data_IF_404337977362
#
_entry.id   IF_404337977362
#
_cell.length_a   1.000
_cell.length_b   1.000
_cell.length_c   1.000
_cell.angle_alpha   90.00
_cell.angle_beta   90.00
_cell.angle_gamma   90.00
#
_symmetry.space_group_name_H-M   'P 1'
#
loop_
_entity.id
_entity.type
_entity.pdbx_description
1 polymer ?
#
# COMPACT_ATOMS: atom_id res chain seq x y z
N UNK A 1 10.68 -24.39 -1.49
CA UNK A 1 10.93 -23.18 -1.49
C UNK A 1 11.46 -23.01 -2.90
N UNK A 2 10.68 -22.51 -4.13
CA UNK A 2 10.90 -22.39 -5.62
C UNK A 2 10.21 -20.86 -5.98
N UNK A 3 11.04 -20.46 -7.24
CA UNK A 3 10.97 -19.34 -8.28
C UNK A 3 9.85 -19.26 -9.13
N UNK A 4 9.74 -20.89 -9.59
CA UNK A 4 8.75 -21.18 -10.64
C UNK A 4 7.34 -21.32 -9.86
N UNK A 5 6.68 -20.69 -11.15
CA UNK A 5 5.13 -20.82 -10.60
C UNK A 5 4.45 -21.96 -11.38
N UNK A 6 3.85 -22.76 -10.46
CA UNK A 6 3.06 -23.90 -11.28
C UNK A 6 2.10 -23.69 -12.46
N UNK A 7 1.37 -24.23 -13.04
CA UNK A 7 0.69 -24.29 -13.60
C UNK A 7 -0.71 -24.61 -13.40
N UNK A 8 -0.65 -25.42 -12.45
CA UNK A 8 -1.83 -26.45 -11.72
C UNK A 8 -1.90 -25.62 -10.24
N UNK A 9 -3.38 -25.40 -10.30
CA UNK A 9 -3.75 -24.03 -9.70
C UNK A 9 -4.99 -24.85 -8.50
N UNK A 10 -5.02 -24.49 -7.54
CA UNK A 10 -7.11 -24.70 -6.80
C UNK A 10 -6.89 -23.54 -6.64
N UNK A 11 -8.48 -23.77 -5.75
CA UNK A 11 -9.39 -22.73 -5.28
C UNK A 11 -8.46 -21.21 -4.42
N UNK A 12 -7.35 -21.79 -3.90
CA UNK A 12 -6.72 -21.25 -2.76
C UNK A 12 -5.16 -20.35 -3.70
N UNK A 13 -4.51 -21.20 -4.65
CA UNK A 13 -3.68 -20.65 -5.31
C UNK A 13 -2.77 -21.98 -5.91
N UNK A 14 -2.02 -21.69 -6.20
CA UNK A 14 -0.66 -22.15 -7.25
C UNK A 14 -0.50 -24.06 -5.88
N UNK A 15 -0.51 -25.13 -6.68
CA UNK A 15 -0.51 -26.03 -5.88
C UNK A 15 0.89 -26.44 -6.03
N UNK A 16 1.41 -27.28 -4.92
CA UNK A 16 3.01 -27.53 -4.57
C UNK A 16 3.70 -28.44 -5.10
N UNK A 17 4.44 -28.71 -5.89
CA UNK A 17 4.37 -29.58 -7.05
C UNK A 17 5.40 -31.04 -6.69
N UNK A 18 5.82 -30.46 -5.60
CA UNK A 18 6.75 -31.65 -4.63
C UNK A 18 5.35 -32.79 -3.46
N UNK A 19 4.52 -31.89 -2.63
CA UNK A 19 3.89 -32.83 -2.16
C UNK A 19 2.37 -33.17 -2.48
N UNK A 20 2.30 -32.42 -4.21
CA UNK A 20 1.05 -32.69 -4.99
C UNK A 20 -0.66 -32.08 -3.95
N UNK A 21 -0.31 -31.37 -2.63
CA UNK A 21 -1.19 -31.37 -1.91
C UNK A 21 -1.16 -29.92 -0.91
N UNK A 22 -0.32 -29.42 -0.76
CA UNK A 22 -0.38 -27.82 -0.08
C UNK A 22 -0.12 -26.35 -1.10
N UNK A 23 -0.44 -25.86 -0.70
CA UNK A 23 -0.54 -24.15 -1.69
C UNK A 23 0.44 -23.53 -1.39
N UNK A 24 1.34 -23.27 -2.15
CA UNK A 24 2.49 -22.33 -2.14
C UNK A 24 1.86 -20.61 -1.54
N UNK A 25 2.83 -20.51 -1.13
CA UNK A 25 2.68 -19.19 -0.51
C UNK A 25 4.02 -17.63 -0.95
N UNK A 26 3.64 -16.64 -1.46
CA UNK A 26 4.36 -16.10 -1.70
C UNK A 26 5.71 -15.70 -0.15
N UNK A 27 7.06 -15.77 -0.29
CA UNK A 27 7.95 -15.80 0.57
C UNK A 27 7.99 -14.27 1.37
N UNK A 28 7.43 -13.41 0.49
CA UNK A 28 7.23 -12.19 0.71
C UNK A 28 5.80 -11.48 0.19
N UNK A 29 4.86 -11.16 0.53
CA UNK A 29 4.19 -10.56 0.77
C UNK A 29 3.66 -9.45 0.11
N UNK A 30 3.07 -9.08 -1.31
CA UNK A 30 2.52 -7.78 -1.51
C UNK A 30 2.28 -6.88 -0.42
N UNK A 31 1.62 -7.62 0.85
CA UNK A 31 1.10 -6.27 1.79
C UNK A 31 2.29 -6.15 2.89
N UNK A 32 2.80 -7.28 2.95
CA UNK A 32 4.33 -6.71 3.54
C UNK A 32 5.53 -5.55 2.90
N UNK A 33 5.13 -6.03 1.62
CA UNK A 33 6.06 -4.92 0.81
C UNK A 33 5.72 -3.63 1.04
N UNK A 34 4.49 -3.57 0.98
CA UNK A 34 3.41 -2.07 1.34
C UNK A 34 3.83 -1.59 2.31
N UNK A 35 3.41 -2.20 3.21
CA UNK A 35 3.59 -2.05 5.23
C UNK A 35 5.58 -1.80 4.86
N UNK A 36 6.06 -2.02 4.73
CA UNK A 36 7.69 -2.31 4.49
C UNK A 36 7.60 0.08 4.36
N UNK A 37 7.15 0.10 2.55
CA UNK A 37 7.44 1.24 2.16
C UNK A 37 6.51 2.43 2.93
N UNK A 38 5.30 1.72 3.56
CA UNK A 38 4.41 2.95 4.33
C UNK A 38 5.42 3.49 5.80
N UNK A 39 6.40 2.40 6.05
CA UNK A 39 7.07 2.30 7.37
C UNK A 39 8.37 3.25 6.89
N UNK A 40 8.74 3.35 5.83
CA UNK A 40 9.54 4.53 4.84
C UNK A 40 9.46 5.31 5.37
N UNK A 41 8.23 5.61 4.21
CA UNK A 41 7.20 7.38 4.22
C UNK A 41 6.83 7.71 5.53
N UNK A 42 6.63 7.14 6.67
CA UNK A 42 6.68 7.15 7.91
C UNK A 42 7.40 8.02 8.44
N UNK A 43 8.62 7.20 8.67
CA UNK A 43 10.10 7.53 9.56
C UNK A 43 11.01 8.77 8.55
N UNK A 44 10.88 9.41 7.44
CA UNK A 44 10.75 10.67 6.56
C UNK A 44 9.92 11.64 6.54
N UNK A 45 8.54 11.61 7.47
CA UNK A 45 7.74 12.47 7.39
C UNK A 45 8.09 13.17 7.95
N UNK A 46 8.95 14.37 7.88
CA UNK A 46 9.59 15.23 8.67
C UNK A 46 8.16 16.09 9.34
N UNK A 47 7.39 16.63 8.47
CA UNK A 47 6.00 17.62 8.90
C UNK A 47 4.51 16.71 9.47
N UNK A 48 4.97 15.52 9.78
CA UNK A 48 4.12 14.98 10.33
C UNK A 48 4.75 14.84 11.88
N UNK A 49 6.01 14.52 12.13
CA UNK A 49 6.87 14.19 12.87
C UNK A 49 6.47 15.13 14.00
N UNK A 50 7.16 16.87 13.47
CA UNK A 50 6.96 17.78 13.85
C UNK A 50 5.54 18.69 14.36
N UNK A 51 4.30 17.98 13.95
CA UNK A 51 2.92 18.12 13.83
C UNK A 51 2.57 16.97 15.53
N UNK A 52 2.76 15.64 15.14
CA UNK A 52 2.33 14.52 15.81
C UNK A 52 3.09 14.18 17.06
N UNK A 53 4.39 14.14 16.49
CA UNK A 53 5.10 13.38 17.08
C UNK A 53 6.21 13.59 18.23
N UNK A 54 6.81 15.29 17.93
CA UNK A 54 7.95 15.59 18.80
C UNK A 54 6.83 16.73 19.41
N UNK A 55 7.90 17.37 20.70
CA UNK A 55 7.36 18.19 21.79
C UNK A 55 7.61 19.28 21.24
N UNK A 56 6.89 20.70 21.78
CA UNK A 56 7.35 21.64 21.20
C UNK A 56 8.87 22.72 21.87
N UNK A 57 9.02 21.71 22.66
CA UNK A 57 10.72 22.04 23.27
C UNK A 57 11.51 21.57 22.12
N UNK A 58 11.36 20.22 21.69
CA UNK A 58 12.41 19.48 20.35
C UNK A 58 11.95 20.64 19.57
N UNK A 59 11.21 21.11 18.88
CA UNK A 59 10.36 21.66 17.77
C UNK A 59 11.47 22.99 17.07
N UNK A 60 11.51 24.02 19.30
CA UNK A 60 12.13 24.82 19.18
C UNK A 60 13.85 24.52 19.12
N UNK A 61 14.20 23.64 19.48
CA UNK A 61 15.65 22.85 19.58
C UNK A 61 15.69 22.75 18.25
N UNK A 62 14.99 21.84 17.37
CA UNK A 62 15.43 21.86 15.62
C UNK A 62 15.67 23.25 15.11
N UNK A 63 14.47 24.21 15.19
CA UNK A 63 14.62 25.86 14.92
C UNK A 63 15.86 26.39 14.82
N UNK A 64 16.57 26.42 15.94
CA UNK A 64 17.56 26.67 16.02
C UNK A 64 19.37 26.35 15.21
N UNK A 65 18.52 24.81 15.01
CA UNK A 65 19.72 24.69 13.99
C UNK A 65 19.88 25.10 12.95
N UNK A 66 21.32 25.61 12.58
CA UNK A 66 21.72 26.29 11.63
C UNK A 66 21.93 25.15 10.13
N UNK A 67 21.67 24.03 10.41
CA UNK A 67 21.52 23.31 8.97
C UNK A 67 19.79 22.48 8.97
N UNK A 68 19.30 23.04 9.85
CA UNK A 68 17.49 22.70 9.77
C UNK A 68 16.43 22.55 8.09
N UNK A 69 17.08 23.87 7.48
CA UNK A 69 17.04 23.74 6.13
C UNK A 69 17.65 22.29 4.91
N UNK A 70 18.68 22.42 5.18
CA UNK A 70 19.16 21.02 4.47
C UNK A 70 18.87 19.81 4.55
N UNK A 71 18.96 19.77 6.41
CA UNK A 71 17.96 18.48 6.79
C UNK A 71 16.70 18.63 6.40
N UNK A 72 15.78 18.93 6.18
CA UNK A 72 14.45 19.58 5.71
C UNK A 72 14.47 18.99 4.37
N UNK A 73 15.58 19.36 3.56
CA UNK A 73 15.04 18.93 2.20
C UNK A 73 15.69 17.57 1.67
N UNK A 74 16.58 16.77 2.71
CA UNK A 74 16.90 15.70 2.51
C UNK A 74 16.25 14.68 2.91
N UNK A 75 15.51 14.92 4.01
CA UNK A 75 14.22 14.33 4.51
C UNK A 75 12.94 13.72 3.45
N UNK A 76 12.66 15.40 2.67
CA UNK A 76 11.75 15.47 1.97
C UNK A 76 12.02 15.06 0.30
N UNK A 77 13.81 14.89 0.17
CA UNK A 77 13.81 13.72 -0.96
C UNK A 77 14.01 12.09 -0.45
N UNK A 78 14.26 12.06 0.45
CA UNK A 78 13.78 10.47 1.14
C UNK A 78 12.32 10.05 0.97
N UNK A 79 11.30 10.85 1.24
CA UNK A 79 10.03 10.94 1.22
C UNK A 79 9.48 10.80 -0.12
N UNK A 80 10.12 11.35 -0.50
CA UNK A 80 9.49 11.74 -2.15
C UNK A 80 10.01 10.24 -3.42
N UNK A 81 11.10 9.97 -2.74
CA UNK A 81 11.76 8.50 -2.96
C UNK A 81 10.51 7.55 -3.15
N UNK A 82 10.35 6.93 -1.55
CA UNK A 82 9.47 6.25 -1.12
C UNK A 82 7.95 6.25 -1.53
N UNK A 83 7.33 7.94 -2.09
CA UNK A 83 6.06 8.15 -2.46
C UNK A 83 6.28 8.00 -3.67
N UNK A 84 6.74 8.00 -5.00
CA UNK A 84 7.14 7.40 -5.96
C UNK A 84 7.22 5.80 -6.04
N UNK A 85 7.30 5.31 -5.64
CA UNK A 85 7.66 3.67 -5.35
C UNK A 85 6.03 3.16 -4.68
N UNK A 86 5.55 4.04 -3.55
CA UNK A 86 4.15 3.73 -3.48
C UNK A 86 3.01 4.26 -4.44
N UNK A 87 3.49 5.25 -5.44
CA UNK A 87 2.67 5.55 -6.72
C UNK A 87 2.54 4.11 -7.60
N UNK A 88 3.24 3.71 -7.85
CA UNK A 88 2.78 2.53 -8.87
C UNK A 88 2.94 1.25 -8.09
N UNK A 89 2.32 1.44 -7.21
CA UNK A 89 1.85 -0.35 -5.52
C UNK A 89 0.51 -0.49 -6.14
N UNK A 90 0.14 -1.61 -6.82
CA UNK A 90 -1.24 -1.95 -6.81
C UNK A 90 -2.23 -1.69 -5.18
N UNK A 91 -1.39 -1.77 -4.52
CA UNK A 91 -2.13 -1.43 -2.85
C UNK A 91 -2.68 -0.29 -3.04
N UNK A 92 -1.36 1.06 -3.26
CA UNK A 92 -1.89 2.56 -2.57
C UNK A 92 -2.74 2.86 -3.20
N UNK A 93 -3.77 2.44 -4.52
CA UNK A 93 -4.78 2.97 -5.17
C UNK A 93 -5.79 1.71 -5.10
N UNK A 94 -6.76 2.15 -4.33
CA UNK A 94 -8.16 1.65 -4.46
C UNK A 94 -9.43 2.15 -5.61
N UNK A 95 -9.60 1.44 -6.49
CA UNK A 95 -10.31 2.09 -7.73
C UNK A 95 -12.02 1.77 -6.81
N UNK A 96 -12.55 2.46 -6.80
CA UNK A 96 -13.67 3.01 -5.99
C UNK A 96 -14.94 2.56 -7.09
N UNK A 97 -14.96 2.90 -8.59
CA UNK A 97 -15.92 2.66 -9.24
C UNK A 97 -15.90 1.49 -9.92
N UNK A 98 -14.61 0.99 -9.72
CA UNK A 98 -14.63 -0.90 -10.04
C UNK A 98 -14.97 -1.50 -9.25
N UNK A 99 -14.86 -1.16 -7.54
CA UNK A 99 -15.06 -1.85 -6.34
C UNK A 99 -16.87 -1.74 -6.15
N UNK A 100 -17.11 -0.70 -6.51
CA UNK A 100 -18.99 -0.03 -6.97
C UNK A 100 -19.68 -0.83 -8.36
N UNK A 101 -19.13 -0.95 -8.89
CA UNK A 101 -19.94 -1.23 -10.71
C UNK A 101 -20.74 -2.25 -10.41
N UNK A 102 -20.34 -3.74 -9.51
CA UNK A 102 -21.25 -4.71 -8.94
C UNK A 102 -22.34 -4.27 -8.57
N UNK A 103 -22.21 -3.12 -7.67
CA UNK A 103 -23.54 -2.71 -6.87
C UNK A 103 -24.46 -2.15 -7.54
N UNK A 104 -24.12 -1.21 -8.64
CA UNK A 104 -24.82 -0.18 -8.89
C UNK A 104 -25.56 -1.18 -10.44
N UNK A 105 -24.62 -2.19 -11.21
CA UNK A 105 -25.69 -2.94 -11.86
C UNK A 105 -27.00 -3.90 -12.09
N UNK A 106 -27.03 -3.69 -10.53
CA UNK A 106 -28.24 -4.83 -9.66
C UNK A 106 -29.61 -3.25 -9.62
N UNK A 107 -29.32 -2.19 -9.46
CA UNK A 107 -30.52 -1.35 -9.12
C UNK A 107 -31.22 -1.32 -10.69
N UNK A 108 -30.36 -1.53 -11.58
CA UNK A 108 -31.30 -1.14 -12.81
C UNK A 108 -31.83 -2.45 -13.10
N UNK A 109 -32.32 -3.58 -13.09
CA UNK A 109 -32.81 -4.64 -13.69
C UNK A 109 -34.23 -5.01 -12.41
N UNK A 110 -35.35 -3.94 -12.25
CA UNK A 110 -35.78 -4.30 -11.05
C UNK A 110 -37.66 -3.80 -11.59
N UNK A 111 -37.57 -2.77 -12.68
CA UNK A 111 -38.59 -1.83 -13.09
C UNK A 111 -38.94 -2.57 -14.48
N UNK A 112 -39.13 -3.41 -15.40
CA UNK A 112 -40.20 -3.24 -16.45
C UNK A 112 -40.44 -5.05 -16.26
N UNK A 113 -41.56 -5.51 -15.46
CA UNK A 113 -42.36 -6.61 -16.01
C UNK A 113 -43.78 -6.52 -15.47
N UNK A 114 -44.63 -5.50 -16.01
CA UNK A 114 -46.18 -5.60 -16.13
C UNK A 114 -46.55 -5.43 -17.62
N UNK A 115 -46.92 -6.48 -18.16
CA UNK A 115 -48.26 -6.92 -18.97
C UNK A 115 -48.81 -6.32 -20.23
N UNK A 116 -49.13 -7.09 -20.91
CA UNK A 116 -50.96 -8.08 -20.80
C UNK A 116 -50.44 -9.46 -21.12
#
# INVERSE_FOLDING_TARGET
RTRRLPLNFSRSGPVCQACKKAVLRPEYSDKALYTQLCFYRYIFDMEYAKEKVITEEEKELIKKKPDRNEVSEAYRKLKSTVDRYLSVSSYSEVNLGRLFSVTIGRSVVETSNDRP
#
